data_IF_516641272200
#
_entry.id   IF_516641272200
#
_cell.length_a   1.000
_cell.length_b   1.000
_cell.length_c   1.000
_cell.angle_alpha   90.00
_cell.angle_beta   90.00
_cell.angle_gamma   90.00
#
_symmetry.space_group_name_H-M   'P 1'
#
loop_
_entity.id
_entity.type
_entity.pdbx_description
1 polymer ?
#
# COMPACT_ATOMS: atom_id res chain seq x y z
N UNK A 1 21.45 26.40 33.57
CA UNK A 1 20.31 25.57 33.21
C UNK A 1 19.40 26.07 32.17
N UNK A 2 19.68 25.80 31.00
CA UNK A 2 18.69 25.92 29.43
C UNK A 2 19.01 25.08 28.85
N UNK A 3 19.06 24.14 28.74
CA UNK A 3 19.97 22.88 27.51
C UNK A 3 19.22 21.27 27.97
N UNK A 4 17.50 21.73 27.52
CA UNK A 4 16.55 20.35 27.75
C UNK A 4 15.35 20.73 27.01
N UNK A 5 15.58 21.56 25.55
CA UNK A 5 14.60 21.48 24.59
C UNK A 5 14.96 20.82 23.54
N UNK A 6 15.98 19.89 23.81
CA UNK A 6 16.49 19.33 22.42
C UNK A 6 16.28 17.82 22.35
N UNK A 7 15.84 17.30 21.32
CA UNK A 7 15.97 15.73 21.80
C UNK A 7 14.50 15.25 22.07
N UNK A 8 13.04 15.32 21.26
CA UNK A 8 11.85 14.75 21.30
C UNK A 8 11.33 14.28 19.96
N UNK A 9 11.75 14.78 18.76
CA UNK A 9 11.54 14.51 17.54
C UNK A 9 12.62 13.32 17.39
N UNK A 10 13.58 12.89 18.01
CA UNK A 10 14.67 11.56 17.39
C UNK A 10 14.02 9.80 17.72
N UNK A 11 12.87 10.05 18.52
CA UNK A 11 12.94 9.16 19.40
C UNK A 11 11.68 7.85 18.93
N UNK A 12 10.55 8.75 18.46
CA UNK A 12 9.60 7.87 17.63
C UNK A 12 9.29 8.20 16.19
N UNK A 13 9.95 7.09 15.51
CA UNK A 13 10.13 6.63 14.17
C UNK A 13 8.48 5.98 14.27
N UNK A 14 7.39 6.01 14.42
CA UNK A 14 6.24 5.41 14.70
C UNK A 14 5.95 5.19 13.07
N UNK A 15 5.94 3.75 12.65
CA UNK A 15 5.45 4.02 11.32
C UNK A 15 4.07 3.86 11.48
N UNK A 16 4.26 4.64 10.24
CA UNK A 16 2.57 4.86 9.31
C UNK A 16 1.88 3.52 9.18
N UNK A 17 1.21 3.42 9.83
CA UNK A 17 0.29 2.68 9.50
C UNK A 17 -0.70 2.51 8.45
N UNK A 18 0.03 1.63 7.75
CA UNK A 18 -0.71 1.69 6.04
C UNK A 18 -1.83 1.00 6.51
N UNK A 19 -2.11 -0.35 7.08
CA UNK A 19 -3.09 -0.49 7.46
C UNK A 19 -4.58 -0.25 8.13
N UNK A 20 -4.20 1.20 8.37
CA UNK A 20 -4.95 1.95 8.84
C UNK A 20 -5.97 3.00 7.48
N UNK A 21 -4.77 3.50 7.02
CA UNK A 21 -4.85 4.68 5.58
C UNK A 21 -5.72 3.61 4.78
N UNK A 22 -5.55 2.35 4.56
CA UNK A 22 -6.25 1.80 3.54
C UNK A 22 -7.44 1.08 4.02
N UNK A 23 -7.84 0.62 4.91
CA UNK A 23 -8.92 0.82 5.83
C UNK A 23 -9.77 1.56 5.67
N UNK A 24 -9.21 3.24 6.16
CA UNK A 24 -10.13 4.40 5.77
C UNK A 24 -10.41 4.82 4.53
N UNK A 25 -9.37 4.42 3.87
CA UNK A 25 -9.61 4.88 2.33
C UNK A 25 -10.93 3.55 1.65
N UNK A 26 -10.54 2.39 1.85
CA UNK A 26 -11.82 1.56 1.93
C UNK A 26 -13.05 2.04 2.47
N UNK A 27 -13.18 2.41 3.44
CA UNK A 27 -14.69 2.98 4.50
C UNK A 27 -15.20 3.98 3.32
N UNK A 28 -14.44 4.69 2.95
CA UNK A 28 -14.74 5.75 1.91
C UNK A 28 -15.28 5.31 0.67
N UNK A 29 -15.19 4.36 0.37
CA UNK A 29 -15.10 3.82 -0.94
C UNK A 29 -16.42 2.95 -1.35
N UNK A 30 -17.34 3.35 -2.46
CA UNK A 30 -18.44 2.51 -2.57
C UNK A 30 -18.26 0.92 -3.50
N UNK A 31 -16.78 0.60 -3.55
CA UNK A 31 -16.29 -0.44 -4.29
C UNK A 31 -15.55 -1.35 -3.11
N UNK A 32 -15.66 -2.05 -2.82
CA UNK A 32 -15.11 -3.74 -2.50
C UNK A 32 -13.64 -3.27 -2.66
N UNK A 33 -12.70 -4.32 -1.70
CA UNK A 33 -11.01 -3.99 -1.96
C UNK A 33 -11.43 -5.33 -3.31
N UNK A 34 -12.07 -6.26 -3.65
CA UNK A 34 -11.66 -7.46 -4.70
C UNK A 34 -12.24 -6.38 -6.23
N UNK A 35 -13.08 -5.23 -6.19
CA UNK A 35 -13.50 -4.55 -7.37
C UNK A 35 -12.85 -3.48 -7.82
N UNK A 36 -11.74 -2.55 -6.57
CA UNK A 36 -10.88 -1.75 -6.75
C UNK A 36 -9.62 -2.36 -7.30
N UNK A 37 -9.38 -3.79 -7.03
CA UNK A 37 -8.23 -4.55 -7.46
C UNK A 37 -8.57 -4.62 -8.55
N UNK A 38 -9.68 -4.90 -9.41
CA UNK A 38 -10.08 -5.16 -10.35
C UNK A 38 -10.74 -3.81 -11.24
N UNK A 39 -10.41 -3.01 -11.26
CA UNK A 39 -10.15 -1.89 -12.23
C UNK A 39 -10.03 -0.71 -12.25
N UNK A 40 -9.68 -0.15 -10.30
CA UNK A 40 -9.55 0.88 -9.99
C UNK A 40 -8.35 1.28 -9.20
N UNK A 41 -7.88 0.46 -8.91
CA UNK A 41 -6.20 -0.20 -8.24
C UNK A 41 -5.20 1.41 -8.63
N UNK A 42 -5.20 1.88 -9.65
CA UNK A 42 -4.45 3.08 -10.01
C UNK A 42 -5.01 4.55 -9.14
N UNK A 43 -5.99 4.76 -9.41
CA UNK A 43 -6.61 5.65 -8.66
C UNK A 43 -6.86 5.75 -7.07
N UNK A 44 -6.81 4.28 -6.58
CA UNK A 44 -6.53 3.83 -4.84
C UNK A 44 -5.16 4.39 -4.50
N UNK A 45 -4.36 3.73 -5.20
CA UNK A 45 -2.92 3.85 -5.30
C UNK A 45 -2.15 4.95 -5.02
N UNK A 46 -2.67 5.94 -6.25
CA UNK A 46 -2.61 7.57 -6.06
C UNK A 46 -3.18 8.06 -4.89
N UNK A 47 -3.60 7.70 -4.15
CA UNK A 47 -4.70 8.30 -2.73
C UNK A 47 -4.04 7.92 -1.91
N UNK A 48 -3.62 6.53 -2.01
CA UNK A 48 -2.72 5.82 -0.74
C UNK A 48 -1.19 6.30 -0.43
N UNK A 49 -0.57 6.60 -1.73
CA UNK A 49 0.55 6.68 -1.82
C UNK A 49 1.09 8.30 -1.37
N UNK A 50 -0.28 9.61 -1.87
CA UNK A 50 0.05 10.90 -1.14
C UNK A 50 -0.10 11.11 0.78
N UNK A 51 -0.25 9.80 1.40
CA UNK A 51 -0.71 9.54 2.78
C UNK A 51 0.25 8.99 3.30
N UNK A 52 1.07 8.40 2.29
CA UNK A 52 2.66 7.64 3.05
C UNK A 52 3.67 8.55 2.97
N UNK A 53 4.60 7.94 3.77
CA UNK A 53 5.85 8.68 3.91
C UNK A 53 6.56 8.72 2.24
N UNK A 54 7.88 9.56 2.16
CA UNK A 54 8.55 9.77 1.11
C UNK A 54 9.36 8.78 0.40
N UNK A 55 9.34 7.71 1.45
CA UNK A 55 10.19 6.99 0.97
C UNK A 55 9.21 5.24 0.70
N UNK A 56 7.96 5.63 0.41
CA UNK A 56 6.61 4.87 -0.52
C UNK A 56 6.73 4.59 -1.82
N UNK A 57 7.29 3.95 -2.10
CA UNK A 57 6.77 3.39 -3.53
C UNK A 57 6.24 2.36 -4.61
N UNK A 58 5.18 3.69 -5.33
CA UNK A 58 3.98 2.92 -6.33
C UNK A 58 4.85 1.51 -7.65
N UNK A 59 3.90 0.93 -7.24
CA UNK A 59 4.62 -0.72 -8.23
C UNK A 59 3.92 -0.62 -9.04
N UNK A 60 4.35 -0.87 -10.51
CA UNK A 60 2.85 -1.67 -11.56
C UNK A 60 3.90 -3.08 -11.83
N UNK A 61 2.46 -3.56 -12.40
CA UNK A 61 3.17 -4.76 -14.00
C UNK A 61 2.27 -4.21 -14.76
N UNK A 62 2.70 -3.70 -15.83
CA UNK A 62 2.15 -3.65 -17.26
C UNK A 62 0.59 -4.31 -17.56
N UNK A 63 -0.30 -4.21 -17.90
CA UNK A 63 -1.45 -4.54 -18.57
C UNK A 63 -1.53 -5.91 -19.43
N UNK A 64 -0.46 -5.21 -20.69
CA UNK A 64 0.22 -6.92 -21.31
C UNK A 64 1.34 -7.80 -20.96
N UNK A 65 0.98 -7.59 -19.65
CA UNK A 65 1.99 -8.72 -19.01
C UNK A 65 1.54 -10.14 -19.04
N UNK A 66 2.45 -11.36 -18.28
CA UNK A 66 1.87 -12.30 -18.19
C UNK A 66 1.39 -12.05 -16.49
N UNK A 67 1.63 -11.72 -15.91
CA UNK A 67 0.91 -11.21 -14.81
C UNK A 67 -0.29 -10.10 -14.97
N UNK A 68 -1.54 -9.85 -14.25
CA UNK A 68 -2.45 -8.97 -14.24
C UNK A 68 -1.80 -7.64 -14.00
N UNK A 69 -2.07 -6.66 -15.09
CA UNK A 69 -1.54 -5.56 -14.36
C UNK A 69 -2.24 -5.05 -13.63
N UNK A 70 -1.45 -4.39 -12.87
CA UNK A 70 -1.83 -3.84 -11.45
C UNK A 70 -1.20 -3.16 -10.72
N UNK A 71 -1.68 -2.10 -10.16
CA UNK A 71 -0.47 -0.82 -9.12
C UNK A 71 -1.30 -1.46 -7.41
N UNK A 72 0.47 -1.14 -7.00
CA UNK A 72 0.19 -1.70 -5.59
C UNK A 72 1.40 -0.04 -4.91
N UNK A 73 1.25 -0.44 -3.55
CA UNK A 73 2.37 0.58 -2.51
C UNK A 73 3.59 -0.69 -2.32
N UNK A 74 4.76 -0.16 -2.09
CA UNK A 74 6.01 -0.89 -1.30
C UNK A 74 6.39 0.35 -0.39
N UNK A 75 6.16 0.36 0.71
CA UNK A 75 6.64 0.95 1.87
C UNK A 75 7.49 -0.51 2.74
N UNK A 76 8.50 -0.06 3.51
CA UNK A 76 9.68 -0.43 4.62
C UNK A 76 9.52 -2.28 4.37
N UNK A 77 9.58 -2.27 2.77
CA UNK A 77 10.18 -3.54 2.05
C UNK A 77 8.50 -4.93 2.40
N UNK A 78 7.27 -3.95 2.53
CA UNK A 78 5.77 -4.80 1.99
C UNK A 78 5.39 -3.92 1.07
N UNK A 79 4.44 -4.93 0.69
CA UNK A 79 3.78 -4.86 -0.53
C UNK A 79 2.09 -4.56 -0.21
N UNK A 80 1.47 -3.53 -0.11
CA UNK A 80 0.24 -3.22 0.29
C UNK A 80 -0.80 -2.84 -1.12
N UNK A 81 -2.08 -3.40 -1.60
CA UNK A 81 -3.06 -3.11 -1.67
C UNK A 81 -4.41 -3.46 -0.93
N UNK A 82 -5.14 -3.03 -1.77
CA UNK A 82 -6.42 -2.87 -1.03
C UNK A 82 -7.02 -4.83 -0.74
N UNK A 83 -6.42 -5.83 -1.06
CA UNK A 83 -6.81 -6.70 -0.81
C UNK A 83 -5.81 -7.22 0.50
N UNK A 84 -4.70 -6.99 0.93
CA UNK A 84 -3.44 -7.10 2.01
C UNK A 84 -3.28 -5.74 2.22
N UNK A 85 -3.97 -5.51 3.23
CA UNK A 85 -3.37 -3.96 3.89
C UNK A 85 -2.56 -4.07 5.06
N UNK A 86 -2.41 -5.38 5.84
CA UNK A 86 -1.47 -5.83 6.51
C UNK A 86 0.34 -5.92 5.64
N UNK A 87 -0.18 -5.90 4.35
CA UNK A 87 1.04 -6.53 3.68
C UNK A 87 1.63 -7.79 3.57
N UNK A 88 2.18 -7.87 2.28
CA UNK A 88 2.89 -8.73 1.98
C UNK A 88 4.38 -8.55 1.88
N UNK A 89 5.25 -9.85 2.08
CA UNK A 89 6.84 -9.68 1.56
C UNK A 89 7.00 -9.47 0.22
N UNK A 90 6.57 -10.63 -0.42
CA UNK A 90 6.95 -11.11 -1.83
C UNK A 90 5.39 -10.60 -2.67
N UNK A 91 5.58 -9.24 -3.43
CA UNK A 91 4.23 -8.73 -4.08
C UNK A 91 3.64 -9.83 -5.01
N UNK A 92 4.03 -10.57 -5.34
CA UNK A 92 3.46 -12.41 -6.30
C UNK A 92 2.87 -12.98 -5.13
N UNK A 93 2.46 -12.62 -3.56
CA UNK A 93 1.41 -13.26 -2.46
C UNK A 93 0.67 -12.56 -2.68
N UNK A 94 0.83 -11.00 -3.46
CA UNK A 94 -0.46 -10.33 -2.86
C UNK A 94 -1.93 -11.26 -3.87
N UNK A 95 -3.18 -11.12 -3.47
CA UNK A 95 -4.09 -11.88 -3.53
C UNK A 95 -4.59 -12.03 -5.11
N UNK A 96 -4.58 -10.81 -5.86
CA UNK A 96 -4.64 -10.56 -7.49
C UNK A 96 -3.65 -11.57 -8.12
N UNK A 97 -2.37 -11.28 -8.05
CA UNK A 97 -1.32 -12.25 -8.57
C UNK A 97 -1.59 -13.37 -8.42
N UNK A 98 -1.52 -14.38 -6.73
CA UNK A 98 -1.75 -15.41 -6.58
C UNK A 98 -3.08 -16.02 -7.29
N UNK A 99 -4.01 -15.21 -7.17
CA UNK A 99 -5.25 -15.87 -7.85
C UNK A 99 -4.94 -16.33 -9.45
N UNK A 100 -3.94 -15.99 -10.48
CA UNK A 100 -3.47 -15.93 -11.90
C UNK A 100 -2.49 -17.27 -11.80
N UNK A 101 -2.00 -17.31 -10.74
CA UNK A 101 -0.86 -18.27 -10.87
C UNK A 101 -1.96 -19.74 -11.06
N UNK A 102 -2.62 -19.85 -10.31
CA UNK A 102 -3.73 -21.08 -10.12
C UNK A 102 -4.48 -20.95 -11.08
N UNK A 103 -4.43 -20.39 -12.18
CA UNK A 103 -5.36 -20.48 -13.43
C UNK A 103 -5.01 -21.53 -14.68
#
# INVERSE_FOLDING_TARGET
MKHLLENWREYLNEAVDVTAIISDLLSNSECSATEINSGQCEEFMMDLIQRLPDDAIERTVPFDSHWPGHYWVEYQGQHYDTEAPEGVKDWKDLPIFRRSRDK
#
